data_IF_597402940786
#
_entry.id   IF_597402940786
#
_cell.length_a   1.000
_cell.length_b   1.000
_cell.length_c   1.000
_cell.angle_alpha   90.00
_cell.angle_beta   90.00
_cell.angle_gamma   90.00
#
_symmetry.space_group_name_H-M   'P 1'
#
loop_
_entity.id
_entity.type
_entity.pdbx_description
1 polymer ?
#
# COMPACT_ATOMS: atom_id res chain seq x y z
N UNK A 1 -13.36 -22.70 19.61
CA UNK A 1 -13.70 -23.20 18.08
C UNK A 1 -12.03 -22.25 17.82
N UNK A 2 -11.37 -23.20 17.72
CA UNK A 2 -10.15 -22.87 16.80
C UNK A 2 -10.30 -22.48 15.38
N UNK A 3 -10.39 -20.89 14.80
CA UNK A 3 -10.44 -20.92 13.37
C UNK A 3 -9.17 -21.97 13.22
N UNK A 4 -9.34 -22.83 12.12
CA UNK A 4 -8.66 -23.42 11.04
C UNK A 4 -7.97 -22.43 10.31
N UNK A 5 -6.75 -21.50 10.60
CA UNK A 5 -6.40 -21.06 9.34
C UNK A 5 -5.93 -21.82 8.14
N UNK A 6 -6.75 -21.80 6.93
CA UNK A 6 -6.38 -22.44 5.74
C UNK A 6 -4.78 -21.70 5.26
N UNK A 7 -3.95 -22.68 5.18
CA UNK A 7 -2.65 -22.82 4.96
C UNK A 7 -2.56 -22.12 3.02
N UNK A 8 -3.13 -22.98 2.54
CA UNK A 8 -3.42 -22.43 1.05
C UNK A 8 -3.71 -21.37 0.57
N UNK A 9 -4.53 -20.47 1.67
CA UNK A 9 -5.18 -18.78 1.40
C UNK A 9 -4.09 -18.19 1.29
N UNK A 10 -3.05 -18.45 2.99
CA UNK A 10 -1.69 -18.08 2.88
C UNK A 10 -0.62 -17.50 1.69
N UNK A 11 -0.62 -19.00 1.33
CA UNK A 11 0.67 -19.46 0.46
C UNK A 11 0.63 -18.62 -0.71
N UNK A 12 -0.73 -18.30 -1.33
CA UNK A 12 -1.02 -17.27 -2.66
C UNK A 12 -0.40 -15.92 -2.06
N UNK A 13 -0.72 -15.06 -1.68
CA UNK A 13 -0.25 -14.11 -1.09
C UNK A 13 1.09 -14.00 -0.57
N UNK A 14 1.40 -14.95 0.36
CA UNK A 14 2.85 -15.05 0.70
C UNK A 14 4.13 -15.01 -0.90
N UNK A 15 3.28 -15.68 -1.53
CA UNK A 15 4.19 -15.26 -3.36
C UNK A 15 3.83 -14.60 -3.71
N UNK A 16 3.13 -13.72 -4.08
CA UNK A 16 2.88 -12.24 -4.30
C UNK A 16 3.59 -11.32 -3.74
N UNK A 17 4.03 -11.62 -2.69
CA UNK A 17 4.68 -10.55 -1.49
C UNK A 17 5.96 -10.51 -2.20
N UNK A 18 6.31 -12.32 -2.01
CA UNK A 18 7.92 -12.09 -2.81
C UNK A 18 7.80 -11.88 -4.23
N UNK A 19 6.89 -11.93 -5.09
CA UNK A 19 6.81 -11.57 -6.92
C UNK A 19 7.07 -10.02 -6.37
N UNK A 20 6.23 -9.27 -5.50
CA UNK A 20 6.65 -7.90 -5.23
C UNK A 20 7.89 -7.30 -4.97
N UNK A 21 8.19 -7.97 -3.76
CA UNK A 21 9.48 -7.65 -3.51
C UNK A 21 10.61 -7.77 -4.47
N UNK A 22 10.71 -8.92 -5.29
CA UNK A 22 11.69 -9.10 -6.41
C UNK A 22 11.49 -7.77 -7.25
N UNK A 23 10.23 -7.40 -7.66
CA UNK A 23 10.38 -6.13 -8.91
C UNK A 23 10.45 -4.89 -8.22
N UNK A 24 10.43 -4.47 -6.71
CA UNK A 24 10.41 -3.28 -6.14
C UNK A 24 12.48 -2.95 -6.05
N UNK A 25 12.92 -4.16 -5.27
CA UNK A 25 14.59 -4.09 -5.46
C UNK A 25 14.99 -4.49 -6.83
N UNK A 26 14.29 -4.70 -7.73
CA UNK A 26 15.12 -4.57 -9.39
C UNK A 26 14.50 -3.16 -9.49
N UNK A 27 13.68 -2.49 -9.05
CA UNK A 27 13.55 -0.93 -9.79
C UNK A 27 14.25 0.29 -9.16
N UNK A 28 14.45 -0.41 -7.77
CA UNK A 28 15.53 0.29 -7.09
C UNK A 28 16.88 0.39 -7.32
N UNK A 29 17.16 -0.48 -8.05
CA UNK A 29 18.59 -1.03 -8.21
C UNK A 29 19.51 -1.38 -6.73
N UNK A 30 18.83 -2.37 -5.91
CA UNK A 30 19.23 -2.67 -4.46
C UNK A 30 19.81 -4.04 -4.49
N UNK A 31 20.64 -4.19 -3.69
CA UNK A 31 21.29 -5.39 -3.44
C UNK A 31 20.45 -6.55 -3.06
N UNK A 32 20.17 -8.05 -3.71
CA UNK A 32 19.37 -8.74 -3.59
C UNK A 32 19.86 -9.35 -2.12
N UNK A 33 20.65 -8.92 -1.34
CA UNK A 33 20.62 -9.20 0.39
C UNK A 33 19.64 -9.01 0.97
N UNK A 34 18.49 -8.11 0.70
CA UNK A 34 17.41 -7.38 1.25
C UNK A 34 16.21 -8.48 1.70
N UNK A 35 16.40 -9.46 0.88
CA UNK A 35 15.54 -10.65 1.33
C UNK A 35 15.14 -11.26 2.51
N UNK A 36 16.04 -11.22 3.74
CA UNK A 36 15.40 -11.22 4.89
C UNK A 36 14.82 -10.45 5.98
N UNK A 37 13.44 -10.31 5.64
CA UNK A 37 12.69 -9.54 6.54
C UNK A 37 11.69 -10.10 6.99
N UNK A 38 11.50 -10.26 8.62
CA UNK A 38 10.86 -11.53 8.74
C UNK A 38 9.43 -10.78 8.58
N UNK A 39 8.27 -11.46 8.14
CA UNK A 39 6.81 -10.80 8.09
C UNK A 39 6.21 -11.43 9.16
N UNK A 40 5.07 -10.86 9.77
CA UNK A 40 4.57 -11.21 10.67
C UNK A 40 2.93 -11.19 10.42
N UNK A 41 1.90 -11.51 10.86
CA UNK A 41 0.95 -11.30 10.78
C UNK A 41 -0.24 -11.09 12.17
N UNK A 42 -0.39 -10.32 12.41
CA UNK A 42 -1.14 -9.74 13.75
C UNK A 42 -2.47 -9.43 13.85
N UNK A 43 -3.12 -10.52 14.42
CA UNK A 43 -4.85 -10.21 14.49
C UNK A 43 -5.09 -8.55 15.40
N UNK A 44 -6.13 -7.93 14.54
CA UNK A 44 -6.61 -6.66 15.70
C UNK A 44 -5.69 -5.07 15.13
N UNK A 45 -5.04 -5.53 14.62
CA UNK A 45 -4.05 -4.17 14.14
C UNK A 45 -5.00 -3.15 13.35
N UNK A 46 -4.82 -1.80 13.80
CA UNK A 46 -6.20 -0.92 13.37
C UNK A 46 -5.53 -0.33 12.23
N UNK A 47 -4.52 -0.04 11.56
CA UNK A 47 -3.48 0.34 10.56
C UNK A 47 -3.52 -0.81 9.73
N UNK A 48 -3.36 -1.10 8.28
CA UNK A 48 -2.96 -2.00 7.22
C UNK A 48 -1.63 -2.42 7.21
N UNK A 49 -0.73 -1.61 7.97
CA UNK A 49 0.43 -2.39 8.13
C UNK A 49 1.76 -1.09 9.16
N UNK A 50 2.67 -1.80 9.83
CA UNK A 50 3.79 -1.02 10.36
C UNK A 50 5.18 -1.61 10.19
N UNK A 51 5.75 -1.06 9.53
CA UNK A 51 7.12 -1.19 9.41
C UNK A 51 8.18 -0.26 10.15
N UNK A 52 8.52 -1.46 10.97
CA UNK A 52 9.73 -0.85 11.83
C UNK A 52 11.20 -1.52 11.44
N UNK A 53 11.99 -1.04 10.54
CA UNK A 53 12.91 -1.17 9.86
C UNK A 53 13.83 -2.60 9.97
N UNK A 54 12.82 -3.77 9.74
CA UNK A 54 13.33 -5.55 9.57
C UNK A 54 12.41 -6.16 9.72
N UNK A 55 11.03 -5.54 10.39
CA UNK A 55 9.91 -6.65 10.01
C UNK A 55 8.62 -5.65 9.67
N UNK A 56 7.88 -6.34 8.97
CA UNK A 56 6.50 -5.89 8.36
C UNK A 56 5.34 -6.68 8.90
N UNK A 57 4.58 -5.62 9.21
CA UNK A 57 3.35 -6.46 10.07
C UNK A 57 1.99 -5.91 8.70
N UNK A 58 1.90 -7.19 9.40
CA UNK A 58 0.16 -6.95 8.20
C UNK A 58 -1.14 -7.09 8.72
N UNK A 59 -2.14 -6.83 8.62
CA UNK A 59 -3.45 -7.35 9.39
C UNK A 59 -3.60 -8.91 8.68
N UNK A 60 -4.12 -9.45 9.66
CA UNK A 60 -4.29 -10.94 9.27
C UNK A 60 -5.17 -11.02 7.84
N UNK A 61 -6.30 -9.89 8.09
CA UNK A 61 -7.07 -9.79 6.32
C UNK A 61 -6.62 -9.43 5.41
N UNK A 62 -5.12 -9.15 5.58
CA UNK A 62 -5.08 -8.23 4.61
C UNK A 62 -3.73 -9.32 3.87
N UNK A 63 -3.38 -10.78 4.27
CA UNK A 63 -2.93 -11.79 4.21
C UNK A 63 -3.55 -13.20 3.83
N UNK A 64 -4.84 -13.14 4.35
CA UNK A 64 -5.59 -14.18 4.08
C UNK A 64 -6.42 -14.12 2.71
N UNK A 65 -6.40 -14.86 1.54
CA UNK A 65 -7.23 -14.90 0.05
C UNK A 65 -7.61 -16.56 -0.29
N UNK A 66 -8.93 -16.63 0.03
CA UNK A 66 -8.97 -18.07 0.11
C UNK A 66 -10.04 -17.73 -1.79
N UNK A 67 -9.98 -18.35 -2.73
CA UNK A 67 -9.81 -18.47 -4.07
C UNK A 67 -12.07 -19.04 -4.13
N UNK A 68 -12.22 -19.96 -3.00
CA UNK A 68 -13.47 -20.35 -3.14
C UNK A 68 -14.38 -19.79 -2.93
N UNK A 69 -14.08 -18.99 -1.68
CA UNK A 69 -15.21 -17.94 -0.64
C UNK A 69 -14.59 -16.51 -1.18
N UNK A 70 -13.89 -15.68 -1.13
CA UNK A 70 -13.39 -14.49 -1.78
C UNK A 70 -13.75 -14.30 -2.99
N UNK A 71 -14.21 -13.08 -3.50
CA UNK A 71 -14.58 -12.52 -4.85
C UNK A 71 -13.12 -12.37 -5.66
N UNK A 72 -12.83 -11.78 -6.90
CA UNK A 72 -11.71 -11.22 -7.16
C UNK A 72 -11.60 -9.88 -6.91
N UNK A 73 -12.51 -8.86 -6.65
CA UNK A 73 -12.30 -7.52 -6.05
C UNK A 73 -11.26 -8.03 -4.80
N UNK A 74 -11.67 -8.85 -3.98
CA UNK A 74 -10.60 -8.40 -2.75
C UNK A 74 -9.13 -9.32 -3.00
N UNK A 75 -9.10 -9.96 -4.12
CA UNK A 75 -8.00 -10.19 -4.74
C UNK A 75 -6.62 -9.26 -4.97
N UNK A 76 -7.60 -8.13 -5.93
CA UNK A 76 -7.48 -7.14 -6.27
C UNK A 76 -6.99 -5.99 -5.51
N UNK A 77 -7.79 -5.70 -4.13
CA UNK A 77 -7.45 -4.81 -3.16
C UNK A 77 -6.28 -5.67 -2.40
N UNK A 78 -6.33 -7.06 -1.84
CA UNK A 78 -4.99 -7.08 -1.34
C UNK A 78 -3.70 -7.12 -1.76
N UNK A 79 -3.84 -7.79 -3.65
CA UNK A 79 -2.29 -6.84 -4.79
C UNK A 79 -1.92 -5.70 -3.94
N UNK A 80 -3.30 -4.90 -4.10
CA UNK A 80 -2.63 -3.24 -3.89
C UNK A 80 -2.20 -3.04 -2.65
N UNK A 81 -2.39 -3.78 -2.13
CA UNK A 81 -2.01 -3.26 -0.37
C UNK A 81 -0.91 -3.83 -0.68
N UNK A 82 -0.81 -5.05 -0.68
CA UNK A 82 0.55 -5.54 -0.43
C UNK A 82 1.76 -4.88 -1.40
N UNK A 83 1.59 -4.05 -2.85
CA UNK A 83 2.11 -3.66 -3.60
C UNK A 83 2.68 -2.37 -2.84
N UNK A 84 1.79 -1.46 -2.42
CA UNK A 84 1.98 -0.12 -1.77
C UNK A 84 2.74 -0.10 -0.27
N UNK A 85 2.39 -1.21 0.49
CA UNK A 85 3.18 -1.52 1.69
C UNK A 85 4.62 -1.66 0.97
N UNK A 86 4.77 -2.73 0.46
CA UNK A 86 6.37 -2.46 -0.15
C UNK A 86 7.19 -2.00 -0.19
N UNK A 87 6.72 -0.81 -1.15
CA UNK A 87 7.31 0.65 -1.97
C UNK A 87 7.45 1.63 -0.73
N UNK A 88 6.26 1.59 0.06
CA UNK A 88 6.42 2.52 1.69
C UNK A 88 7.34 1.86 1.99
N UNK A 89 7.90 0.65 2.32
CA UNK A 89 9.35 -0.24 3.01
C UNK A 89 10.41 0.37 2.80
N UNK A 90 10.39 0.30 1.45
CA UNK A 90 11.33 0.90 0.16
C UNK A 90 11.75 2.41 0.83
N UNK A 91 11.14 2.91 0.55
CA UNK A 91 11.43 4.21 0.70
C UNK A 91 11.42 4.78 2.22
N UNK A 92 10.90 4.36 3.10
CA UNK A 92 11.78 4.52 4.23
C UNK A 92 13.31 4.22 4.48
N UNK A 93 13.62 2.99 4.14
CA UNK A 93 14.94 2.06 4.47
C UNK A 93 15.70 2.68 3.16
N UNK A 94 15.63 3.63 1.84
CA UNK A 94 16.55 4.44 1.34
C UNK A 94 16.38 6.48 1.87
N UNK A 95 16.06 6.53 2.78
CA UNK A 95 16.30 7.39 3.24
C UNK A 95 15.24 8.76 2.92
N UNK A 96 14.33 8.37 2.02
CA UNK A 96 13.30 9.83 1.88
C UNK A 96 12.49 9.54 3.11
N UNK A 97 13.07 9.53 4.11
CA UNK A 97 11.58 10.42 5.33
C UNK A 97 11.60 11.05 4.54
N UNK A 98 10.06 11.67 4.89
CA UNK A 98 9.85 13.27 4.62
C UNK A 98 10.33 14.56 5.58
N UNK A 99 11.11 15.60 5.29
CA UNK A 99 11.79 16.58 5.93
C UNK A 99 10.56 16.89 7.49
N UNK A 100 9.19 16.80 6.95
CA UNK A 100 7.89 17.27 7.58
C UNK A 100 7.13 16.44 7.58
N UNK A 101 5.61 16.69 8.50
CA UNK A 101 4.66 15.60 8.18
C UNK A 101 3.79 16.30 7.35
N UNK A 102 4.10 17.72 6.81
CA UNK A 102 3.50 18.27 5.55
C UNK A 102 3.97 17.62 4.21
N UNK A 103 4.93 16.70 4.37
CA UNK A 103 5.80 16.08 3.02
C UNK A 103 5.66 14.54 3.02
N UNK A 104 4.51 14.30 3.71
CA UNK A 104 4.17 12.64 3.81
C UNK A 104 3.31 12.54 2.31
N UNK A 105 2.58 12.92 2.00
CA UNK A 105 1.61 12.83 1.10
C UNK A 105 2.29 12.39 -0.20
N UNK A 106 3.75 12.55 -0.28
CA UNK A 106 4.55 12.76 -1.49
C UNK A 106 4.58 11.18 -1.08
N UNK A 107 5.41 10.45 -0.23
CA UNK A 107 5.78 9.35 -0.15
C UNK A 107 4.03 7.89 -0.37
N UNK A 108 3.20 8.59 0.52
CA UNK A 108 2.16 7.97 0.05
C UNK A 108 1.63 7.97 -1.89
N UNK A 109 1.68 8.97 -2.49
CA UNK A 109 1.80 9.32 -3.71
C UNK A 109 2.67 8.43 -4.66
N UNK A 110 3.92 8.02 -4.15
CA UNK A 110 4.80 7.49 -4.82
C UNK A 110 4.60 5.92 -4.45
N UNK A 111 4.36 5.60 -3.03
CA UNK A 111 4.31 4.54 -3.16
C UNK A 111 2.67 3.64 -3.50
N UNK A 112 1.59 4.30 -3.66
CA UNK A 112 0.15 3.65 -4.20
C UNK A 112 0.45 4.10 -5.80
N UNK A 113 0.97 4.81 -6.63
CA UNK A 113 1.66 4.56 -7.82
C UNK A 113 2.46 3.65 -8.45
N UNK A 114 3.52 3.62 -7.87
CA UNK A 114 4.89 2.37 -7.91
C UNK A 114 3.86 1.68 -7.22
N UNK A 115 3.22 0.97 -5.89
CA UNK A 115 2.61 0.15 -5.99
C UNK A 115 1.78 -0.62 -6.60
N UNK A 116 0.77 0.20 -7.26
CA UNK A 116 -0.02 -0.10 -8.51
C UNK A 116 0.75 -0.50 -9.64
N UNK A 117 1.79 -0.04 -9.98
CA UNK A 117 2.91 -0.19 -11.31
C UNK A 117 3.44 -1.24 -11.23
N UNK A 118 3.88 -1.88 -9.57
CA UNK A 118 4.04 -3.16 -9.32
C UNK A 118 3.22 -4.13 -9.46
N UNK A 119 2.16 -4.05 -9.06
CA UNK A 119 1.29 -5.16 -9.65
C UNK A 119 0.97 -5.39 -10.88
N UNK A 120 0.40 -4.45 -11.78
CA UNK A 120 0.31 -4.73 -13.25
C UNK A 120 1.47 -5.28 -13.58
N UNK A 121 3.21 -5.01 -13.30
CA UNK A 121 3.89 -6.00 -13.90
C UNK A 121 3.99 -7.32 -13.61
N UNK A 122 3.15 -7.55 -12.62
CA UNK A 122 3.01 -9.18 -11.89
C UNK A 122 1.96 -9.70 -12.53
N UNK A 123 0.81 -8.95 -12.57
CA UNK A 123 -0.79 -9.26 -13.32
C UNK A 123 -1.24 -8.31 -14.70
N UNK A 124 -0.54 -8.61 -15.50
CA UNK A 124 -0.95 -7.42 -16.44
C UNK A 124 -2.26 -7.80 -16.97
N UNK A 125 -2.82 -9.11 -17.02
CA UNK A 125 -4.22 -9.37 -16.93
C UNK A 125 -5.38 -8.34 -16.74
N UNK A 126 -5.15 -8.11 -15.49
CA UNK A 126 -5.98 -7.48 -14.41
C UNK A 126 -6.01 -5.95 -14.63
N UNK A 127 -4.84 -5.36 -15.40
CA UNK A 127 -5.32 -4.01 -16.34
C UNK A 127 -5.50 -2.76 -15.18
N UNK A 128 -4.22 -3.26 -14.25
CA UNK A 128 -4.24 -2.37 -12.98
C UNK A 128 -3.95 -1.11 -12.93
N UNK A 129 -3.56 -0.60 -13.91
CA UNK A 129 -3.46 1.04 -14.33
C UNK A 129 -5.02 1.47 -14.34
N UNK A 130 -5.68 0.55 -15.26
CA UNK A 130 -6.67 1.20 -16.02
C UNK A 130 -8.05 1.65 -15.31
N UNK A 131 -7.70 0.26 -14.21
CA UNK A 131 -8.50 0.32 -13.20
C UNK A 131 -7.96 1.37 -12.30
N UNK A 132 -7.10 1.67 -11.72
CA UNK A 132 -6.80 3.02 -11.01
C UNK A 132 -6.73 4.02 -11.37
N UNK A 133 -7.11 3.92 -12.68
CA UNK A 133 -7.64 5.81 -13.61
C UNK A 133 -8.64 5.97 -13.20
N UNK A 134 -9.89 4.67 -13.48
CA UNK A 134 -11.20 4.54 -12.98
C UNK A 134 -11.16 5.00 -11.65
N UNK A 135 -10.86 4.09 -10.50
CA UNK A 135 -11.62 4.28 -9.29
C UNK A 135 -10.72 5.02 -8.14
N UNK A 136 -9.54 5.61 -8.98
CA UNK A 136 -9.13 6.68 -7.91
C UNK A 136 -8.66 8.02 -8.27
N UNK A 137 -8.21 8.16 -9.58
CA UNK A 137 -7.24 9.30 -9.98
C UNK A 137 -8.73 10.04 -10.57
N UNK A 138 -9.80 9.59 -11.36
CA UNK A 138 -11.25 10.12 -11.45
C UNK A 138 -12.13 10.80 -10.12
N UNK A 139 -11.64 9.28 -9.46
CA UNK A 139 -12.68 10.14 -7.84
C UNK A 139 -12.00 10.87 -7.06
N UNK A 140 -10.67 11.33 -7.32
CA UNK A 140 -9.68 12.18 -6.84
C UNK A 140 -10.05 13.75 -7.13
N UNK A 141 -9.96 13.48 -8.76
CA UNK A 141 -10.59 14.66 -9.36
C UNK A 141 -11.89 15.16 -9.21
N UNK A 142 -13.04 14.30 -9.34
CA UNK A 142 -14.16 14.49 -8.40
C UNK A 142 -14.79 14.90 -6.90
N UNK A 143 -13.66 14.62 -6.40
CA UNK A 143 -13.27 15.33 -5.13
C UNK A 143 -13.09 16.64 -4.88
N UNK A 144 -11.66 17.09 -5.14
CA UNK A 144 -11.09 17.97 -5.53
C UNK A 144 -12.03 19.01 -6.19
N UNK A 145 -13.19 18.97 -7.05
CA UNK A 145 -13.71 19.79 -7.89
C UNK A 145 -15.04 20.16 -6.97
N UNK A 146 -15.65 19.41 -5.75
CA UNK A 146 -16.39 19.39 -4.99
C UNK A 146 -16.09 20.40 -3.64
N UNK A 147 -14.44 21.11 -4.03
CA UNK A 147 -14.18 21.39 -2.52
C UNK A 147 -13.90 20.62 -1.43
N UNK A 148 -14.40 19.29 -1.17
CA UNK A 148 -14.05 18.93 -0.01
C UNK A 148 -12.68 18.07 0.06
N UNK A 149 -11.76 18.64 -0.52
CA UNK A 149 -10.41 18.81 -0.53
C UNK A 149 -9.29 19.65 0.25
N UNK A 150 -8.73 19.44 1.24
CA UNK A 150 -7.71 20.41 1.50
C UNK A 150 -6.38 20.39 0.99
N UNK A 151 -5.43 21.42 1.04
CA UNK A 151 -5.01 21.72 -0.08
C UNK A 151 -3.72 20.69 0.68
N UNK A 152 -2.80 20.22 0.12
CA UNK A 152 -2.04 19.23 0.65
C UNK A 152 -0.44 19.80 1.68
N UNK A 153 0.08 21.27 1.17
CA UNK A 153 0.42 22.01 1.82
C UNK A 153 0.47 22.46 3.34
N UNK A 154 -0.69 22.07 3.62
CA UNK A 154 -1.84 23.04 4.54
C UNK A 154 -0.76 22.93 5.44
N UNK A 155 -0.40 23.73 6.32
CA UNK A 155 0.77 23.80 7.97
C UNK A 155 -0.07 22.87 8.71
N UNK A 156 0.73 21.83 9.31
CA UNK A 156 0.42 20.75 10.35
C UNK A 156 1.00 21.28 11.77
N UNK A 157 -0.20 21.66 12.73
CA UNK A 157 0.58 22.20 13.88
C UNK A 157 -0.14 20.99 14.79
N UNK A 158 -1.14 20.45 14.71
CA UNK A 158 -1.66 19.70 16.14
C UNK A 158 -1.65 18.73 15.33
N UNK A 159 -2.17 17.54 16.45
CA UNK A 159 -2.32 16.08 16.30
C UNK A 159 -3.36 15.41 15.36
N UNK A 160 -4.60 16.46 15.53
CA UNK A 160 -5.69 16.47 15.04
C UNK A 160 -6.14 16.20 13.06
N UNK A 161 -4.87 17.07 12.96
CA UNK A 161 -4.14 17.50 12.00
C UNK A 161 -3.56 16.15 10.76
N UNK A 162 -2.63 15.97 11.67
CA UNK A 162 -1.86 14.74 11.93
C UNK A 162 -2.50 13.45 11.29
N UNK A 163 -3.38 12.88 12.09
CA UNK A 163 -4.19 11.80 12.15
C UNK A 163 -5.45 12.36 10.57
N UNK A 164 -5.44 13.46 9.91
CA UNK A 164 -5.92 13.98 8.49
C UNK A 164 -5.15 13.39 7.79
N UNK A 165 -4.15 13.89 7.60
CA UNK A 165 -2.75 13.37 6.47
C UNK A 165 -3.10 11.83 6.65
N UNK A 166 -3.49 10.90 6.92
CA UNK A 166 -3.77 9.67 7.16
C UNK A 166 -5.24 9.48 6.48
N UNK A 167 -6.21 10.20 6.45
CA UNK A 167 -7.44 10.28 5.38
C UNK A 167 -7.66 10.07 4.42
N UNK A 168 -8.28 8.58 4.01
CA UNK A 168 -8.39 8.72 2.18
C UNK A 168 -8.70 9.83 1.41
N UNK A 169 -9.48 10.78 2.02
CA UNK A 169 -9.33 12.23 1.06
C UNK A 169 -7.74 12.78 0.78
N UNK A 170 -6.92 12.83 1.84
CA UNK A 170 -5.72 13.13 2.09
C UNK A 170 -4.80 12.42 0.67
N UNK A 171 -5.05 11.42 0.95
CA UNK A 171 -4.53 10.15 -0.23
C UNK A 171 -4.99 9.68 -1.37
N UNK A 172 -6.08 10.32 -1.89
CA UNK A 172 -6.39 10.39 -3.06
C UNK A 172 -6.37 11.86 -3.79
N UNK A 173 -6.32 12.98 -3.17
CA UNK A 173 -5.28 14.07 -3.80
C UNK A 173 -4.04 13.76 -4.27
N UNK A 174 -3.35 13.31 -3.16
CA UNK A 174 -1.93 13.21 -4.05
C UNK A 174 -1.19 12.54 -4.87
N UNK A 175 -2.58 12.19 -5.50
CA UNK A 175 -2.34 11.02 -6.82
C UNK A 175 -2.60 12.23 -7.96
N UNK A 176 -2.99 13.34 -7.62
CA UNK A 176 -3.19 14.57 -8.62
C UNK A 176 -1.46 14.98 -9.03
N UNK A 177 -1.02 15.48 -8.51
CA UNK A 177 0.49 15.43 -8.81
C UNK A 177 1.46 14.59 -9.15
#
# INVERSE_FOLDING_TARGET
>A
MEKKVDRSAMESNFKLIKDVTVVVEFMWQQPEESLMRNKYAIADLTDDSVDKLQFVFYREEDIIYNEEINPIARKIELSRIIGRNKVVGQLFDTAVSPSWWSCMWLNESIATLFGVYTINQIMPENRMLDLFVVQTQQESLRLDDSQLMNPLDSEIDSMSKINSLFSFIYYIKSIEY
#
